data_IF_262687646478
#
_entry.id   IF_262687646478
#
_cell.length_a   1.000
_cell.length_b   1.000
_cell.length_c   1.000
_cell.angle_alpha   90.00
_cell.angle_beta   90.00
_cell.angle_gamma   90.00
#
_symmetry.space_group_name_H-M   'P 1'
#
loop_
_entity.id
_entity.type
_entity.pdbx_description
1 polymer ?
#
# COMPACT_ATOMS: atom_id res chain seq x y z
N UNK A 1 6.97 23.05 -11.70
CA UNK A 1 6.93 21.34 -10.52
C UNK A 1 6.42 20.33 -11.00
N UNK A 2 7.50 19.32 -11.30
CA UNK A 2 6.75 18.54 -12.11
C UNK A 2 5.95 17.64 -10.91
N UNK A 3 4.93 17.49 -10.63
CA UNK A 3 4.53 16.73 -9.98
C UNK A 3 4.71 15.44 -9.74
N UNK A 4 5.32 14.73 -8.95
CA UNK A 4 5.16 13.03 -8.53
C UNK A 4 5.00 12.48 -8.48
N UNK A 5 3.46 11.91 -9.19
CA UNK A 5 2.46 11.74 -9.10
C UNK A 5 2.83 10.10 -9.48
N UNK A 6 2.32 9.33 -9.04
CA UNK A 6 3.09 7.80 -9.85
C UNK A 6 1.67 7.51 -10.78
N UNK A 7 0.93 7.87 -11.07
CA UNK A 7 -0.16 8.39 -12.28
C UNK A 7 0.51 8.79 -13.74
N UNK A 8 1.17 9.59 -13.08
CA UNK A 8 2.20 10.38 -14.82
C UNK A 8 2.68 10.07 -14.39
N UNK A 9 3.93 8.60 -14.36
CA UNK A 9 5.22 7.69 -14.64
C UNK A 9 4.99 6.60 -14.23
N UNK A 10 3.89 5.64 -14.22
CA UNK A 10 3.85 4.21 -13.94
C UNK A 10 4.70 3.53 -13.74
N UNK A 11 5.68 3.67 -14.83
CA UNK A 11 6.77 2.66 -15.36
C UNK A 11 8.22 3.25 -14.71
N UNK A 12 8.34 4.20 -13.65
CA UNK A 12 9.42 4.77 -12.82
C UNK A 12 10.27 3.36 -12.33
N UNK A 13 9.43 2.45 -11.58
CA UNK A 13 10.03 1.48 -10.68
C UNK A 13 10.19 0.68 -11.79
N UNK A 14 10.06 0.29 -13.13
CA UNK A 14 10.53 -0.61 -13.81
C UNK A 14 11.80 -0.42 -14.21
N UNK A 15 12.21 0.87 -14.24
CA UNK A 15 14.14 1.41 -14.36
C UNK A 15 14.71 1.13 -13.01
N UNK A 16 14.26 1.18 -11.95
CA UNK A 16 14.90 0.59 -11.01
C UNK A 16 15.25 -1.37 -10.92
N UNK A 17 14.25 -1.96 -11.31
CA UNK A 17 14.30 -2.97 -11.52
C UNK A 17 15.12 -3.15 -12.48
N UNK A 18 15.13 -3.26 -13.98
CA UNK A 18 16.45 -3.18 -14.65
C UNK A 18 17.73 -3.22 -14.05
N UNK A 19 17.59 -2.14 -13.25
CA UNK A 19 19.10 -1.53 -12.68
C UNK A 19 20.05 -2.55 -11.80
N UNK A 20 18.41 -3.62 -11.20
CA UNK A 20 18.89 -4.77 -9.80
C UNK A 20 18.23 -5.70 -10.83
N UNK A 21 18.87 -6.31 -11.49
CA UNK A 21 18.05 -7.36 -12.17
C UNK A 21 17.88 -8.78 -11.44
N UNK A 22 18.87 -8.99 -10.05
CA UNK A 22 18.97 -9.55 -9.14
C UNK A 22 17.87 -9.57 -8.61
N UNK A 23 17.47 -8.73 -7.73
CA UNK A 23 16.92 -8.43 -6.46
C UNK A 23 15.61 -8.30 -6.21
N UNK A 24 15.26 -9.11 -5.40
CA UNK A 24 13.56 -9.02 -4.95
C UNK A 24 13.03 -7.49 -4.69
N UNK A 25 12.06 -7.39 -4.76
CA UNK A 25 11.47 -6.19 -4.39
C UNK A 25 9.86 -6.33 -3.52
N UNK A 26 9.48 -5.50 -2.68
CA UNK A 26 8.36 -4.73 -1.81
C UNK A 26 7.82 -3.71 -3.04
N UNK A 27 6.49 -3.22 -2.77
CA UNK A 27 6.34 -2.30 -3.76
C UNK A 27 4.48 -1.79 -2.62
N UNK A 28 4.82 -0.63 -2.46
CA UNK A 28 3.32 0.03 -1.90
C UNK A 28 3.18 1.29 -2.13
N UNK A 29 2.40 1.47 -1.73
CA UNK A 29 1.87 3.06 -1.47
C UNK A 29 0.23 3.72 -0.70
N UNK A 30 0.49 4.81 -0.49
CA UNK A 30 -0.57 5.57 0.25
C UNK A 30 -1.47 6.05 -1.08
N UNK A 31 -2.96 5.89 -0.74
CA UNK A 31 -4.26 6.42 -1.21
C UNK A 31 -4.12 5.86 -2.62
N UNK A 32 -4.12 6.47 -3.63
CA UNK A 32 -4.17 6.58 -5.53
C UNK A 32 -2.58 5.67 -5.52
N UNK A 33 -1.68 6.35 -5.08
CA UNK A 33 0.09 5.67 -4.68
C UNK A 33 -0.35 3.98 -4.52
N UNK A 34 -1.67 3.80 -3.93
CA UNK A 34 -1.33 1.75 -3.40
C UNK A 34 -2.08 1.29 -4.42
N UNK A 35 -3.20 2.20 -5.44
CA UNK A 35 -4.04 1.41 -6.65
C UNK A 35 -3.22 1.06 -7.58
N UNK A 36 -1.69 2.59 -7.54
CA UNK A 36 -0.89 2.26 -8.94
C UNK A 36 0.33 0.79 -8.39
N UNK A 37 0.78 0.95 -7.27
CA UNK A 37 1.27 0.09 -6.85
C UNK A 37 1.01 -1.51 -7.04
N UNK A 38 -0.23 -1.71 -7.13
CA UNK A 38 -0.82 -2.75 -7.17
C UNK A 38 -0.64 -3.35 -8.89
N UNK A 39 -1.18 -2.43 -9.49
CA UNK A 39 -0.92 -2.12 -10.66
C UNK A 39 0.56 -2.61 -11.29
N UNK A 40 1.53 -1.77 -10.71
CA UNK A 40 2.89 -2.58 -11.22
C UNK A 40 3.20 -3.80 -11.00
N UNK A 41 2.63 -4.00 -9.76
CA UNK A 41 3.07 -5.51 -8.84
C UNK A 41 2.13 -6.50 -9.75
N UNK A 42 1.04 -6.14 -10.32
CA UNK A 42 0.09 -7.47 -11.34
C UNK A 42 1.23 -7.53 -12.84
N UNK A 43 2.33 -6.04 -13.03
CA UNK A 43 2.95 -6.37 -14.39
C UNK A 43 4.35 -7.18 -14.09
N UNK A 44 4.51 -7.29 -12.80
CA UNK A 44 6.06 -7.73 -12.68
C UNK A 44 6.00 -8.45 -11.08
N UNK A 45 5.24 -9.72 -11.53
CA UNK A 45 5.16 -10.35 -10.75
C UNK A 45 6.27 -11.68 -10.47
N UNK A 46 7.88 -11.43 -11.17
CA UNK A 46 8.73 -12.75 -11.10
C UNK A 46 9.50 -12.34 -10.08
N UNK A 47 9.93 -11.04 -9.54
CA UNK A 47 10.49 -10.56 -8.86
C UNK A 47 9.75 -9.33 -6.98
N UNK A 48 9.03 -10.05 -7.39
CA UNK A 48 7.70 -9.39 -6.20
C UNK A 48 8.06 -10.20 -5.09
N UNK A 49 8.21 -9.87 -3.90
CA UNK A 49 8.34 -10.31 -2.57
C UNK A 49 7.27 -9.85 -1.67
N UNK A 50 6.75 -8.84 -1.62
CA UNK A 50 5.34 -8.50 -0.70
C UNK A 50 4.92 -7.09 -1.64
N UNK A 51 3.14 -7.18 -0.68
CA UNK A 51 2.92 -5.52 -1.65
C UNK A 51 2.21 -5.22 0.37
N UNK A 52 2.24 -3.79 0.05
CA UNK A 52 1.59 -3.33 1.09
C UNK A 52 0.35 -2.07 0.60
N UNK A 53 -0.27 -1.77 1.56
CA UNK A 53 -1.39 -0.41 0.95
C UNK A 53 -1.59 0.22 2.74
N UNK A 54 -1.35 1.76 2.33
CA UNK A 54 -1.46 2.41 2.97
C UNK A 54 -3.14 3.21 3.13
N UNK A 55 -3.89 3.22 3.70
CA UNK A 55 -5.21 3.48 3.31
C UNK A 55 -5.59 3.44 1.51
N UNK A 56 -5.52 2.65 1.21
CA UNK A 56 -5.68 2.44 -0.24
C UNK A 56 -6.00 0.57 -0.63
N UNK A 57 -6.51 0.60 -1.36
CA UNK A 57 -6.84 -1.23 -2.01
C UNK A 57 -6.46 -0.72 -4.00
N UNK A 58 -6.25 -2.14 -4.43
CA UNK A 58 -6.58 -2.44 -5.92
C UNK A 58 -7.20 -2.22 -6.66
N UNK A 59 -7.49 -1.56 -7.76
CA UNK A 59 -8.42 -1.60 -8.74
C UNK A 59 -8.41 -3.30 -9.51
N UNK A 60 -9.81 -2.94 -10.24
CA UNK A 60 -9.81 -4.30 -11.23
C UNK A 60 -8.79 -4.71 -11.94
N UNK A 61 -8.28 -3.58 -12.40
CA UNK A 61 -6.39 -3.68 -13.77
C UNK A 61 -5.59 -4.01 -12.51
N UNK A 62 -5.52 -4.11 -11.38
CA UNK A 62 -4.42 -3.73 -10.16
C UNK A 62 -4.51 -5.31 -9.39
N UNK A 63 -5.62 -6.27 -9.78
CA UNK A 63 -5.74 -7.28 -9.10
C UNK A 63 -4.72 -8.14 -8.81
N UNK A 64 -4.54 -8.75 -7.83
CA UNK A 64 -3.45 -9.60 -6.91
C UNK A 64 -3.83 -10.85 -5.87
N UNK A 65 -5.33 -10.84 -7.07
CA UNK A 65 -5.70 -12.23 -5.95
C UNK A 65 -4.93 -13.38 -6.09
N UNK A 66 -4.29 -13.88 -6.95
CA UNK A 66 -3.58 -14.89 -7.18
C UNK A 66 -1.92 -14.91 -7.35
N UNK A 67 -1.13 -13.63 -6.46
CA UNK A 67 -0.17 -13.78 -5.96
C UNK A 67 0.21 -14.58 -5.13
N UNK A 68 1.41 -15.19 -4.48
CA UNK A 68 1.91 -16.11 -3.37
C UNK A 68 2.87 -15.21 -2.54
N UNK A 69 2.68 -14.00 -2.66
CA UNK A 69 3.26 -13.00 -2.05
C UNK A 69 2.72 -12.57 -0.55
N UNK A 70 3.00 -12.33 0.14
CA UNK A 70 2.58 -11.34 1.53
C UNK A 70 2.27 -10.20 1.04
N UNK A 71 0.93 -9.58 1.75
CA UNK A 71 0.15 -8.62 1.59
C UNK A 71 -0.30 -8.02 2.54
N UNK A 72 0.13 -6.61 2.64
CA UNK A 72 -0.38 -6.06 4.15
C UNK A 72 -1.43 -4.55 3.59
N UNK A 73 -2.68 -4.94 3.83
CA UNK A 73 -3.28 -3.77 3.95
C UNK A 73 -4.03 -3.10 5.47
N UNK A 74 -3.43 -1.68 5.57
CA UNK A 74 -3.16 -1.51 6.51
C UNK A 74 -4.07 0.21 6.36
N UNK A 75 -5.28 0.40 7.25
CA UNK A 75 -6.39 1.46 7.47
C UNK A 75 -6.35 2.12 8.67
N UNK A 76 -6.87 3.30 8.71
CA UNK A 76 -7.04 4.22 9.95
C UNK A 76 -8.44 3.97 10.11
N UNK A 77 -8.69 3.59 11.45
CA UNK A 77 -10.46 3.65 11.84
C UNK A 77 -11.09 5.14 12.03
N UNK A 78 -10.74 6.31 11.96
CA UNK A 78 -11.34 7.28 11.31
C UNK A 78 -10.96 7.94 10.52
N UNK A 79 -10.81 7.32 8.81
CA UNK A 79 -11.06 7.65 7.89
C UNK A 79 -11.86 7.58 6.76
N UNK A 80 -12.02 8.67 6.56
CA UNK A 80 -13.48 9.12 6.05
C UNK A 80 -13.15 9.41 4.48
N UNK A 81 -12.08 9.31 4.19
CA UNK A 81 -11.97 9.38 2.62
C UNK A 81 -11.71 8.32 1.54
N UNK A 82 -11.27 7.26 2.30
CA UNK A 82 -11.40 5.82 1.99
C UNK A 82 -12.81 5.06 2.15
N UNK A 83 -13.61 5.21 0.41
CA UNK A 83 -14.45 4.71 -0.09
C UNK A 83 -14.40 3.38 0.54
N UNK A 84 -15.15 3.04 1.82
CA UNK A 84 -15.63 1.64 2.42
C UNK A 84 -16.03 0.79 1.66
N UNK A 85 -16.84 0.52 0.55
CA UNK A 85 -17.86 0.17 -0.15
C UNK A 85 -16.62 -0.55 -1.26
N UNK A 86 -16.07 -0.05 -1.43
CA UNK A 86 -14.76 -0.08 -3.08
C UNK A 86 -13.91 -0.89 -2.32
N UNK A 87 -13.47 -0.57 -0.86
CA UNK A 87 -12.42 -1.43 0.03
C UNK A 87 -12.76 -2.76 0.52
N UNK A 88 -14.17 -3.15 1.39
CA UNK A 88 -14.33 -4.02 0.99
C UNK A 88 -15.07 -5.04 -0.68
N UNK A 89 -15.06 -4.61 -1.42
CA UNK A 89 -15.48 -5.22 -2.47
C UNK A 89 -13.68 -5.46 -3.05
N UNK A 90 -12.90 -4.80 -2.81
CA UNK A 90 -11.47 -4.59 -3.21
C UNK A 90 -10.79 -5.85 -2.68
N UNK A 91 -11.08 -6.38 -1.67
CA UNK A 91 -10.75 -7.37 -0.76
C UNK A 91 -10.63 -8.47 -1.69
N UNK A 92 -11.49 -8.74 -2.36
CA UNK A 92 -11.83 -10.12 -3.35
C UNK A 92 -10.42 -10.16 -4.04
N UNK A 93 -10.01 -8.94 -4.90
CA UNK A 93 -9.00 -8.56 -5.64
C UNK A 93 -7.51 -8.98 -5.15
N UNK A 94 -7.57 -9.57 -3.80
CA UNK A 94 -6.00 -9.63 -3.08
C UNK A 94 -6.56 -11.04 -2.48
N UNK A 95 -4.97 -11.73 -2.27
CA UNK A 95 -4.77 -13.05 -1.66
C UNK A 95 -5.68 -13.22 -0.82
N UNK A 96 -5.83 -14.57 -0.12
CA UNK A 96 -7.15 -14.65 1.28
C UNK A 96 -6.13 -14.79 2.04
N UNK A 97 -5.07 -14.73 2.44
CA UNK A 97 -3.94 -14.73 3.57
C UNK A 97 -2.99 -13.03 3.40
N UNK A 98 -4.11 -11.88 2.85
CA UNK A 98 -3.37 -10.43 2.99
C UNK A 98 -3.81 -10.18 4.68
N UNK A 99 -3.20 -9.39 5.10
CA UNK A 99 -3.27 -9.03 6.57
C UNK A 99 -3.59 -7.96 6.50
N UNK A 100 -4.78 -7.54 7.36
CA UNK A 100 -5.55 -6.73 7.28
C UNK A 100 -5.55 -5.96 8.43
N UNK A 101 -5.02 -4.88 8.75
CA UNK A 101 -4.39 -4.39 9.96
C UNK A 101 -5.42 -2.52 10.24
N UNK A 102 -5.70 -2.27 11.51
CA UNK A 102 -6.58 -0.89 11.46
C UNK A 102 -5.65 -0.13 12.83
N UNK A 103 -5.17 0.97 11.88
CA UNK A 103 -4.54 2.10 13.18
C UNK A 103 -5.78 2.76 13.99
N UNK A 104 -6.33 2.37 15.10
CA UNK A 104 -7.29 3.14 16.48
C UNK A 104 -6.88 4.53 16.13
N UNK A 105 -8.27 5.10 15.61
CA UNK A 105 -8.07 6.43 16.02
C UNK A 105 -7.36 7.44 14.80
N UNK A 106 -6.51 6.55 14.05
CA UNK A 106 -5.83 6.96 12.84
C UNK A 106 -6.76 7.62 11.85
N UNK A 107 -6.69 8.36 10.55
CA UNK A 107 -7.38 8.71 9.35
C UNK A 107 -6.83 8.69 8.45
N UNK A 108 -7.08 9.57 7.47
CA UNK A 108 -6.69 9.00 5.93
C UNK A 108 -5.54 9.96 5.50
N UNK A 109 -5.44 11.35 6.27
CA UNK A 109 -4.17 12.13 6.07
C UNK A 109 -3.19 11.61 6.76
N UNK A 110 -3.55 10.75 8.16
CA UNK A 110 -2.21 10.80 8.83
C UNK A 110 -1.58 9.44 8.24
N UNK A 111 -1.45 8.78 7.23
CA UNK A 111 -0.71 8.01 6.24
C UNK A 111 -0.09 9.11 4.84
N UNK A 112 -0.02 10.46 5.06
CA UNK A 112 0.49 11.13 4.18
C UNK A 112 1.12 12.17 4.80
N UNK A 113 1.69 12.57 4.54
CA UNK A 113 2.82 13.47 5.78
C UNK A 113 2.74 14.91 5.05
N UNK A 114 1.10 15.05 4.37
CA UNK A 114 0.63 16.49 3.84
C UNK A 114 -0.25 17.55 5.05
N UNK A 115 -0.54 16.55 6.15
CA UNK A 115 -1.36 17.67 6.97
C UNK A 115 -2.69 16.98 6.81
N UNK A 116 -4.19 17.95 7.39
CA UNK A 116 -5.31 17.27 7.20
C UNK A 116 -5.84 17.41 6.09
N UNK A 117 -6.90 16.89 5.33
CA UNK A 117 -7.57 16.86 4.23
C UNK A 117 -9.35 17.61 4.43
N UNK A 118 -9.15 17.71 3.90
CA UNK A 118 -10.89 18.30 4.12
C UNK A 118 -11.75 16.72 3.37
N UNK A 119 -12.68 16.53 3.94
CA UNK A 119 -13.63 15.70 4.36
C UNK A 119 -12.97 14.21 4.60
N UNK A 120 -11.58 14.30 5.22
CA UNK A 120 -11.24 13.13 6.44
C UNK A 120 -11.68 13.26 7.82
N UNK A 121 -11.64 12.08 8.73
CA UNK A 121 -12.19 12.38 9.69
C UNK A 121 -10.75 13.31 10.92
N UNK A 122 -11.10 13.09 11.58
CA UNK A 122 -10.06 13.47 12.72
C UNK A 122 -9.52 12.71 13.31
N UNK A 123 -8.04 12.25 12.69
CA UNK A 123 -7.01 11.43 14.01
C UNK A 123 -6.87 11.68 15.61
N UNK A 124 -7.55 11.10 16.03
CA UNK A 124 -7.77 11.00 17.64
C UNK A 124 -6.14 10.61 18.39
N UNK A 125 -5.49 10.09 17.65
CA UNK A 125 -3.88 8.97 18.12
C UNK A 125 -3.66 10.82 17.90
N UNK A 126 -1.90 10.81 18.32
CA UNK A 126 -1.09 11.37 18.40
C UNK A 126 0.62 11.21 17.29
N UNK A 127 0.53 10.23 17.22
CA UNK A 127 1.99 10.34 16.02
C UNK A 127 1.32 8.53 15.31
N UNK A 128 0.38 9.19 14.45
CA UNK A 128 0.34 7.99 13.26
C UNK A 128 1.22 7.14 12.29
N UNK A 129 2.15 8.37 12.29
CA UNK A 129 3.15 8.14 11.48
C UNK A 129 4.15 7.28 12.20
N UNK A 130 4.77 6.96 13.66
CA UNK A 130 5.34 6.19 14.11
C UNK A 130 4.41 4.80 14.32
N UNK A 131 2.92 4.64 14.23
CA UNK A 131 2.06 3.68 14.02
C UNK A 131 2.58 2.57 12.70
N UNK A 132 2.11 3.42 11.85
CA UNK A 132 2.52 2.92 9.93
C UNK A 132 3.75 2.43 10.36
N UNK A 133 4.97 3.46 10.42
CA UNK A 133 6.25 2.99 10.46
C UNK A 133 5.94 1.59 11.30
N UNK A 134 5.95 1.58 12.92
CA UNK A 134 6.46 -0.09 13.70
C UNK A 134 5.61 -1.18 12.72
N UNK A 135 4.23 -0.79 11.96
CA UNK A 135 3.23 -2.01 11.50
C UNK A 135 3.94 -2.49 10.11
N UNK A 136 4.58 -1.70 9.78
CA UNK A 136 5.52 -1.91 8.33
C UNK A 136 6.81 -2.77 8.44
N UNK A 137 7.40 -2.32 9.80
CA UNK A 137 8.81 -2.66 10.07
C UNK A 137 8.62 -4.23 10.89
N UNK A 138 7.26 -4.47 11.20
CA UNK A 138 7.39 -5.73 11.53
C UNK A 138 6.91 -6.50 10.72
N UNK A 139 5.74 -6.14 9.70
CA UNK A 139 5.91 -6.95 8.99
C UNK A 139 6.83 -7.39 7.98
N UNK A 140 7.39 -6.38 7.47
CA UNK A 140 8.66 -6.78 6.82
C UNK A 140 9.59 -7.68 7.34
N UNK A 141 10.03 -7.96 8.71
CA UNK A 141 10.52 -8.38 9.49
C UNK A 141 10.54 -10.46 9.31
N UNK A 142 8.77 -9.66 9.37
CA UNK A 142 7.92 -11.31 9.59
C UNK A 142 8.24 -12.47 8.05
N UNK A 143 8.44 -11.34 7.18
CA UNK A 143 8.16 -11.56 5.08
C UNK A 143 10.04 -11.24 4.91
N UNK A 144 10.55 -11.59 5.89
CA UNK A 144 12.51 -10.47 5.22
C UNK A 144 12.90 -11.68 4.46
N UNK A 145 12.09 -12.83 4.79
CA UNK A 145 13.27 -14.31 3.66
C UNK A 145 12.18 -14.57 2.43
N UNK A 146 11.48 -13.65 2.65
CA UNK A 146 10.89 -13.16 0.94
C UNK A 146 11.88 -12.41 0.34
N UNK A 147 12.51 -11.45 0.74
CA UNK A 147 13.13 -10.34 0.19
C UNK A 147 14.59 -11.10 -0.15
N UNK A 148 15.06 -12.08 0.83
CA UNK A 148 16.26 -12.45 0.49
C UNK A 148 16.52 -13.14 -0.65
#
# INVERSE_FOLDING_TARGET
>A
MPLDLAVLAPNRGAKVLDEQPDRKYIVGGHSLGGVMASRFAKEHTEKLAGVFFLASYPDDKGSLANIQVPVLSLTGANDQVLNQEAYQKAKQELPKNTEYQEIPGGNHAGFGSYGPQKGDGKATISDQNQEVAQRLIIWLEEHADQVR
#
